data_IF_407775188899
#
_entry.id   IF_407775188899
#
_cell.length_a   1.000
_cell.length_b   1.000
_cell.length_c   1.000
_cell.angle_alpha   90.00
_cell.angle_beta   90.00
_cell.angle_gamma   90.00
#
_symmetry.space_group_name_H-M   'P 1'
#
loop_
_entity.id
_entity.type
_entity.pdbx_description
1 polymer ?
#
# COMPACT_ATOMS: atom_id res chain seq x y z
N UNK A 1 -24.75 1.31 -9.58
CA UNK A 1 -24.48 2.85 -8.84
C UNK A 1 -24.53 2.50 -7.19
N UNK A 2 -25.65 1.46 -6.39
CA UNK A 2 -25.46 1.78 -4.54
C UNK A 2 -24.50 1.21 -4.18
N UNK A 3 -23.01 1.14 -4.67
CA UNK A 3 -22.38 0.36 -4.04
C UNK A 3 -21.08 1.78 -3.72
N UNK A 4 -20.91 2.78 -3.98
CA UNK A 4 -20.07 3.96 -4.01
C UNK A 4 -19.37 3.35 -2.66
N UNK A 5 -18.35 3.83 -2.44
CA UNK A 5 -17.65 3.32 -1.07
C UNK A 5 -16.75 4.81 -1.27
N UNK A 6 -17.13 5.40 -0.13
CA UNK A 6 -16.40 6.75 0.02
C UNK A 6 -14.99 6.82 1.15
N UNK A 7 -14.10 8.08 1.30
CA UNK A 7 -13.36 8.00 2.16
C UNK A 7 -13.77 8.29 3.37
N UNK A 8 -14.52 8.37 3.77
CA UNK A 8 -15.54 9.30 4.64
C UNK A 8 -16.58 8.72 5.93
N UNK A 9 -16.65 7.17 6.02
CA UNK A 9 -18.04 6.41 6.27
C UNK A 9 -16.31 5.43 7.48
N UNK A 10 -14.92 5.56 7.87
CA UNK A 10 -14.95 5.03 8.60
C UNK A 10 -15.62 5.13 10.23
N UNK A 11 -15.43 3.92 11.26
CA UNK A 11 -15.75 4.16 12.33
C UNK A 11 -15.13 3.67 13.53
N UNK A 12 -15.54 4.25 14.69
CA UNK A 12 -14.67 3.27 16.08
C UNK A 12 -14.58 1.66 15.73
N UNK A 13 -13.33 1.08 16.10
CA UNK A 13 -12.86 -0.39 16.15
C UNK A 13 -13.05 -1.15 14.47
N UNK A 14 -13.69 -0.21 13.60
CA UNK A 14 -13.55 -0.84 12.45
C UNK A 14 -11.93 -1.05 11.87
N UNK A 15 -11.77 -1.96 11.59
CA UNK A 15 -10.15 -3.08 11.14
C UNK A 15 -9.82 -2.02 9.89
N UNK A 16 -8.78 -2.09 9.83
CA UNK A 16 -7.94 -1.41 8.92
C UNK A 16 -7.27 -2.18 7.78
N UNK A 17 -7.45 -1.94 6.82
CA UNK A 17 -7.23 -3.34 5.68
C UNK A 17 -6.13 -2.27 4.10
N UNK A 18 -5.40 -3.02 3.83
CA UNK A 18 -4.65 -3.14 3.05
C UNK A 18 -4.71 -4.17 1.87
N UNK A 19 -4.64 -3.82 0.84
CA UNK A 19 -4.06 -4.52 -0.15
C UNK A 19 -2.25 -5.25 -0.86
N UNK A 20 -2.21 -6.17 -1.34
CA UNK A 20 -0.74 -6.55 -1.89
C UNK A 20 0.23 -5.95 -0.59
N UNK A 21 1.50 -5.29 -1.19
CA UNK A 21 2.39 -4.74 -0.30
C UNK A 21 2.54 -3.19 -0.81
N UNK A 22 3.41 -3.14 0.32
CA UNK A 22 3.92 -1.32 0.25
C UNK A 22 5.18 -1.32 0.15
N UNK A 23 5.78 0.16 -0.40
CA UNK A 23 6.86 0.32 -0.50
C UNK A 23 7.91 0.27 -1.88
N UNK A 24 7.42 -0.44 -2.71
CA UNK A 24 7.69 -1.15 -3.76
C UNK A 24 7.99 -0.33 -4.88
N UNK A 25 6.96 0.41 -5.05
CA UNK A 25 7.13 1.68 -5.91
C UNK A 25 7.86 2.31 -5.85
N UNK A 26 8.05 3.07 -4.52
CA UNK A 26 9.14 3.41 -4.21
C UNK A 26 10.92 3.23 -3.87
N UNK A 27 11.12 2.40 -3.96
CA UNK A 27 12.17 1.63 -4.45
C UNK A 27 12.57 1.46 -5.59
N UNK A 28 11.36 1.17 -6.35
CA UNK A 28 11.49 1.09 -8.19
C UNK A 28 12.01 2.43 -8.47
N UNK A 29 11.53 3.11 -7.97
CA UNK A 29 11.89 5.12 -8.34
C UNK A 29 13.49 5.57 -7.51
N UNK A 30 13.36 4.91 -6.36
CA UNK A 30 14.96 4.85 -5.77
C UNK A 30 16.12 4.21 -7.05
N UNK A 31 15.86 3.25 -7.23
CA UNK A 31 16.89 2.75 -8.28
C UNK A 31 16.72 3.36 -9.44
N UNK A 32 15.58 3.46 -10.32
CA UNK A 32 16.08 4.51 -11.52
C UNK A 32 16.78 5.60 -11.24
N UNK A 33 16.60 5.88 -10.06
CA UNK A 33 17.27 7.65 -9.79
C UNK A 33 18.74 7.62 -9.53
N UNK A 34 18.40 6.03 -9.07
CA UNK A 34 20.13 5.94 -8.60
C UNK A 34 21.07 5.24 -10.12
N UNK A 35 20.68 5.22 -10.71
CA UNK A 35 21.21 4.44 -12.20
C UNK A 35 21.12 5.62 -13.02
N UNK A 36 20.69 6.09 -13.27
CA UNK A 36 20.59 7.50 -13.85
C UNK A 36 21.66 8.37 -13.40
N UNK A 37 22.00 8.85 -12.46
CA UNK A 37 22.76 9.48 -12.07
C UNK A 37 24.34 8.52 -12.19
N UNK A 38 24.11 7.20 -11.80
CA UNK A 38 25.42 6.63 -11.93
C UNK A 38 25.98 6.54 -13.31
N UNK A 39 25.37 6.91 -14.18
CA UNK A 39 25.11 6.78 -16.17
C UNK A 39 24.96 8.08 -16.42
N UNK A 40 25.40 9.09 -15.70
CA UNK A 40 25.15 10.44 -16.29
C UNK A 40 26.36 10.59 -16.81
N UNK A 41 26.66 10.69 -18.23
CA UNK A 41 27.48 11.01 -18.93
C UNK A 41 28.28 10.10 -19.88
N UNK A 42 27.55 8.50 -19.45
CA UNK A 42 28.31 7.24 -20.18
C UNK A 42 27.03 6.93 -21.24
N UNK A 43 27.34 6.96 -22.70
CA UNK A 43 26.33 7.31 -23.76
C UNK A 43 26.08 5.31 -23.76
N UNK A 44 27.20 4.81 -23.57
CA UNK A 44 27.15 3.21 -24.17
C UNK A 44 26.84 2.04 -22.96
N UNK A 45 26.73 2.25 -21.93
CA UNK A 45 26.74 1.68 -20.48
C UNK A 45 25.03 1.49 -20.21
N UNK A 46 24.41 0.43 -20.55
CA UNK A 46 23.31 0.52 -19.97
C UNK A 46 23.34 -0.52 -18.48
N UNK A 47 22.08 -0.06 -17.69
CA UNK A 47 21.59 -0.50 -16.41
C UNK A 47 21.50 -1.82 -16.40
N UNK A 48 21.98 -2.39 -15.13
CA UNK A 48 21.58 -3.56 -14.82
C UNK A 48 21.01 -3.85 -14.05
N UNK A 49 19.30 -4.24 -14.21
CA UNK A 49 18.60 -4.65 -13.52
C UNK A 49 17.74 -5.89 -13.24
N UNK A 50 18.61 -7.23 -13.45
CA UNK A 50 18.67 -8.62 -13.14
C UNK A 50 18.40 -8.64 -11.82
N UNK A 51 16.96 -9.40 -11.50
CA UNK A 51 16.51 -9.68 -10.03
C UNK A 51 15.73 -8.33 -9.36
N UNK A 52 15.56 -7.33 -10.14
CA UNK A 52 14.88 -5.93 -9.87
C UNK A 52 13.60 -5.46 -10.64
N UNK A 53 13.38 -6.53 -10.99
CA UNK A 53 12.21 -6.39 -12.30
C UNK A 53 10.72 -6.29 -11.22
N UNK A 54 10.42 -6.85 -10.03
CA UNK A 54 9.35 -6.71 -9.51
C UNK A 54 9.74 -5.15 -8.84
N UNK A 55 10.23 -4.58 -8.50
CA UNK A 55 10.59 -3.20 -7.87
C UNK A 55 9.96 -2.30 -8.63
N UNK A 56 10.77 -2.59 -10.56
CA UNK A 56 10.29 -1.96 -11.49
C UNK A 56 9.61 -1.80 -12.34
N UNK A 57 9.09 -3.05 -11.97
CA UNK A 57 7.08 -3.13 -12.37
C UNK A 57 6.40 -2.30 -11.36
N UNK A 58 6.11 -2.78 -10.06
CA UNK A 58 5.73 -1.79 -9.28
C UNK A 58 5.36 -0.15 -9.40
N UNK A 59 6.38 0.38 -9.89
CA UNK A 59 6.82 1.73 -9.91
C UNK A 59 6.53 1.77 -11.45
N UNK A 60 6.26 1.34 -12.63
CA UNK A 60 6.50 1.73 -13.99
C UNK A 60 5.11 1.06 -14.64
N UNK A 61 4.32 0.49 -14.02
CA UNK A 61 3.32 -0.30 -14.69
C UNK A 61 2.05 -0.71 -13.30
N UNK A 62 1.84 0.65 -12.02
CA UNK A 62 0.88 -0.06 -11.41
C UNK A 62 -0.35 -0.51 -11.99
N UNK A 63 -0.86 -0.91 -11.44
CA UNK A 63 -2.15 -1.98 -11.42
C UNK A 63 -3.23 -1.42 -10.64
N UNK A 64 -4.68 -1.34 -11.54
CA UNK A 64 -5.78 -0.83 -10.24
C UNK A 64 -6.23 -2.44 -10.02
N UNK A 65 -6.43 -2.55 -8.74
CA UNK A 65 -6.65 -3.62 -8.26
C UNK A 65 -8.13 -4.10 -7.71
N UNK A 66 -8.75 -4.39 -8.83
CA UNK A 66 -9.95 -4.81 -9.04
C UNK A 66 -10.44 -5.86 -8.75
N UNK A 67 -9.43 -6.85 -8.73
CA UNK A 67 -9.59 -8.48 -8.41
C UNK A 67 -9.82 -8.26 -6.44
N UNK A 68 -9.41 -6.97 -6.05
CA UNK A 68 -9.96 -6.79 -4.65
C UNK A 68 -11.28 -6.69 -4.19
N UNK A 69 -11.37 -5.17 -5.50
CA UNK A 69 -13.08 -5.55 -5.20
C UNK A 69 -14.12 -6.36 -5.56
N UNK A 70 -13.34 -7.16 -6.16
CA UNK A 70 -14.62 -8.49 -6.98
C UNK A 70 -13.65 -9.42 -5.67
N UNK A 71 -13.04 -9.53 -4.93
CA UNK A 71 -13.37 -10.58 -4.04
C UNK A 71 -14.33 -10.28 -2.88
N UNK A 72 -13.91 -8.72 -2.30
CA UNK A 72 -14.92 -8.19 -1.26
C UNK A 72 -16.32 -8.50 -1.96
N UNK A 73 -16.70 -7.84 -3.06
CA UNK A 73 -18.17 -8.13 -3.30
C UNK A 73 -18.24 -9.85 -3.16
N UNK A 74 -17.76 -10.72 -3.73
CA UNK A 74 -18.02 -12.12 -3.45
C UNK A 74 -18.14 -12.67 -1.79
N UNK A 75 -17.71 -12.00 -1.22
CA UNK A 75 -17.14 -11.91 0.41
C UNK A 75 -18.60 -11.47 1.01
N UNK A 76 -19.78 -10.68 0.28
CA UNK A 76 -20.21 -9.93 0.95
C UNK A 76 -19.93 -8.79 1.97
N UNK A 77 -18.88 -8.45 1.94
CA UNK A 77 -18.05 -7.21 2.55
C UNK A 77 -17.99 -5.62 1.94
N UNK A 78 -18.78 -5.11 2.33
CA UNK A 78 -19.31 -3.51 2.04
C UNK A 78 -17.85 -2.77 2.76
N UNK A 79 -16.85 -2.53 2.54
CA UNK A 79 -15.87 -1.28 3.35
C UNK A 79 -16.94 -0.06 3.73
N UNK A 80 -16.29 -0.16 5.14
CA UNK A 80 -17.20 1.33 5.19
C UNK A 80 -16.18 2.89 4.72
N UNK A 81 -15.24 2.71 4.78
CA UNK A 81 -14.39 3.57 4.08
C UNK A 81 -13.02 3.13 2.72
N UNK A 82 -12.70 3.96 1.63
CA UNK A 82 -11.92 3.45 0.70
C UNK A 82 -11.29 4.22 0.05
N UNK A 83 -10.17 3.85 -0.54
CA UNK A 83 -9.27 5.22 -1.16
C UNK A 83 -8.01 3.76 -1.90
N UNK A 84 -7.13 4.95 -2.42
CA UNK A 84 -6.31 4.02 -3.31
C UNK A 84 -5.29 4.71 -2.34
N UNK A 85 -3.75 4.01 -2.42
CA UNK A 85 -2.21 4.79 -1.71
C UNK A 85 -1.60 4.91 -2.85
N UNK A 86 -1.65 6.23 -3.09
CA UNK A 86 -0.60 6.93 -4.40
C UNK A 86 -0.08 8.06 -3.68
N UNK A 87 0.04 8.95 -2.04
CA UNK A 87 1.02 9.48 -1.94
C UNK A 87 1.75 9.08 -0.54
N UNK A 88 1.15 7.66 -0.08
CA UNK A 88 1.87 6.88 0.72
C UNK A 88 0.99 6.51 1.70
N UNK A 89 1.18 5.72 2.77
CA UNK A 89 -0.33 5.00 3.48
C UNK A 89 -0.42 6.20 4.62
N UNK A 90 0.35 6.54 5.17
CA UNK A 90 0.19 7.78 6.13
C UNK A 90 -0.72 8.77 5.82
N UNK A 91 -0.49 9.62 4.46
CA UNK A 91 -1.08 10.40 3.79
C UNK A 91 -2.68 10.09 4.07
N UNK A 92 -2.86 8.77 2.81
CA UNK A 92 -4.33 7.75 3.15
C UNK A 92 -4.79 7.87 4.32
N UNK A 93 -4.22 7.60 5.32
CA UNK A 93 -4.92 7.43 6.55
C UNK A 93 -5.14 8.38 7.24
N UNK A 94 -4.08 9.72 7.19
CA UNK A 94 -4.72 10.61 7.40
C UNK A 94 -5.58 11.15 7.26
N UNK A 95 -6.04 11.40 5.54
CA UNK A 95 -7.50 11.43 4.80
C UNK A 95 -8.72 10.64 5.27
N UNK A 96 -8.68 9.45 5.78
CA UNK A 96 -9.33 8.98 5.85
C UNK A 96 -10.03 9.02 7.48
N UNK A 97 -9.05 9.24 8.21
CA UNK A 97 -9.38 9.77 9.35
C UNK A 97 -10.04 11.27 9.89
N UNK A 98 -9.23 12.42 8.96
CA UNK A 98 -9.91 13.20 9.20
C UNK A 98 -11.20 13.67 8.74
N UNK A 99 -11.11 12.94 7.65
CA UNK A 99 -12.97 13.11 6.74
C UNK A 99 -13.95 12.13 7.86
N UNK A 100 -13.73 10.92 8.25
CA UNK A 100 -15.03 10.26 8.94
C UNK A 100 -14.39 10.77 10.83
N UNK A 101 -13.44 11.73 10.75
CA UNK A 101 -13.71 11.95 12.32
C UNK A 101 -13.35 11.31 13.57
N UNK A 102 -12.50 10.99 13.18
CA UNK A 102 -11.60 9.37 13.76
C UNK A 102 -10.42 9.41 13.70
N UNK A 103 -9.70 8.68 14.76
CA UNK A 103 -8.30 8.26 14.83
C UNK A 103 -8.38 6.98 14.20
N UNK A 104 -6.92 7.09 14.33
CA UNK A 104 -6.37 5.12 13.89
C UNK A 104 -4.91 4.78 15.23
N UNK A 105 -4.96 3.53 14.63
CA UNK A 105 -3.68 2.88 15.30
C UNK A 105 -2.95 1.72 14.39
N UNK A 106 -2.08 1.86 13.99
CA UNK A 106 -1.81 0.93 13.09
C UNK A 106 -0.32 0.04 13.51
N UNK A 107 -0.13 -1.33 13.43
CA UNK A 107 0.53 -2.06 13.93
C UNK A 107 1.86 -2.51 12.71
N UNK A 108 2.77 -1.91 13.07
CA UNK A 108 4.20 -1.61 12.36
C UNK A 108 4.48 -3.14 11.65
N UNK A 109 4.74 -4.15 12.63
CA UNK A 109 4.49 -5.58 12.45
C UNK A 109 3.41 -6.33 10.94
N UNK A 110 2.39 -5.61 11.22
CA UNK A 110 1.30 -6.20 10.55
C UNK A 110 1.59 -5.37 8.60
N UNK A 111 2.47 -4.57 8.59
CA UNK A 111 2.52 -3.25 7.51
C UNK A 111 3.18 -4.30 6.38
N UNK A 112 2.37 -5.38 5.12
CA UNK A 112 3.32 -5.62 4.35
C UNK A 112 4.07 -5.26 3.36
N UNK A 113 5.53 -5.34 3.43
CA UNK A 113 6.41 -5.42 2.60
C UNK A 113 6.83 -6.56 1.94
N UNK A 114 7.26 -6.61 0.49
CA UNK A 114 8.04 -7.29 0.07
C UNK A 114 8.97 -7.24 0.20
N UNK A 115 9.63 -8.76 -0.08
CA UNK A 115 11.25 -9.25 0.55
C UNK A 115 12.49 -8.72 -0.35
N UNK A 116 12.07 -7.92 -1.52
CA UNK A 116 12.88 -7.48 -2.21
C UNK A 116 12.68 -5.90 -2.37
N UNK A 117 11.60 -5.88 -1.62
CA UNK A 117 11.54 -4.47 -0.97
C UNK A 117 12.63 -4.21 0.18
N UNK A 118 12.31 -5.04 0.71
CA UNK A 118 13.52 -4.77 2.55
C UNK A 118 14.88 -5.04 2.22
N UNK A 119 15.36 -5.81 1.19
CA UNK A 119 16.73 -6.70 0.28
C UNK A 119 17.38 -4.82 -0.26
N UNK A 120 15.89 -4.12 -1.21
CA UNK A 120 16.82 -2.77 -1.73
C UNK A 120 16.76 -1.66 -0.77
N UNK A 121 15.84 -1.68 0.46
CA UNK A 121 16.11 -0.70 1.48
C UNK A 121 17.03 -0.34 2.25
N UNK A 122 17.58 -1.72 2.39
CA UNK A 122 18.80 -2.35 3.17
C UNK A 122 20.12 -1.67 2.67
N UNK A 123 19.82 -2.10 0.83
CA UNK A 123 21.03 -1.83 0.09
C UNK A 123 21.19 -0.63 -0.05
N UNK A 124 20.18 0.56 0.02
CA UNK A 124 20.04 1.60 0.02
C UNK A 124 20.13 2.74 1.29
N UNK A 125 20.45 1.83 2.44
CA UNK A 125 20.47 2.29 4.16
C UNK A 125 18.94 3.38 4.48
N UNK A 126 18.31 2.81 3.91
CA UNK A 126 16.69 3.32 4.51
C UNK A 126 16.28 2.40 5.37
N UNK A 127 15.36 4.05 5.84
CA UNK A 127 14.46 2.77 6.99
C UNK A 127 13.13 2.56 6.09
N UNK A 128 13.03 0.86 6.30
CA UNK A 128 12.20 0.22 5.55
C UNK A 128 10.57 1.04 5.84
N UNK A 129 10.05 0.87 7.38
CA UNK A 129 9.12 1.68 7.84
C UNK A 129 8.38 2.54 6.63
N UNK A 130 9.47 3.69 7.07
CA UNK A 130 9.44 4.87 6.47
C UNK A 130 9.08 4.82 5.36
N UNK A 131 10.15 4.16 4.43
CA UNK A 131 9.32 3.74 2.85
C UNK A 131 8.10 3.46 2.21
N UNK A 132 7.39 2.13 3.45
CA UNK A 132 6.25 1.36 3.10
C UNK A 132 5.34 2.50 3.93
N UNK A 133 5.56 3.61 4.96
CA UNK A 133 4.57 4.49 5.33
C UNK A 133 4.27 5.50 4.37
N UNK A 134 5.24 6.26 3.47
CA UNK A 134 5.50 7.35 3.16
C UNK A 134 5.69 7.52 1.71
N UNK A 135 6.06 5.82 0.86
CA UNK A 135 6.63 5.93 -0.23
C UNK A 135 6.03 6.34 -1.47
N UNK A 136 4.74 6.26 -1.35
CA UNK A 136 3.62 6.53 -2.11
C UNK A 136 3.76 5.59 -3.48
N UNK A 137 2.47 5.91 -5.11
CA UNK A 137 3.28 5.17 -5.89
C UNK A 137 2.53 3.93 -6.01
N UNK A 138 2.19 3.49 -4.84
CA UNK A 138 1.81 1.61 -4.65
C UNK A 138 0.65 1.17 -5.12
N UNK A 139 -0.26 2.19 -5.10
CA UNK A 139 -1.67 2.47 -5.93
C UNK A 139 -2.58 0.75 -5.23
N UNK A 140 -2.20 0.85 -4.13
CA UNK A 140 -2.97 -0.57 -3.19
C UNK A 140 -4.34 0.00 -2.33
N UNK A 141 -4.85 -0.10 -2.51
CA UNK A 141 -6.21 0.02 -1.91
C UNK A 141 -5.94 -0.30 -0.17
N UNK A 142 -6.28 0.95 0.32
CA UNK A 142 -6.77 1.10 1.96
C UNK A 142 -8.01 0.89 1.87
N UNK A 143 -8.55 0.42 2.89
CA UNK A 143 -10.19 0.42 3.30
C UNK A 143 -10.18 -0.44 4.91
N UNK A 144 -11.46 0.35 4.92
CA UNK A 144 -11.69 -0.26 6.34
C UNK A 144 -13.11 -0.78 6.48
N UNK A 145 -12.98 -1.99 7.06
CA UNK A 145 -14.59 -2.41 7.61
C UNK A 145 -14.90 -2.64 9.06
N UNK A 146 -16.37 -3.32 9.26
CA UNK A 146 -16.79 -3.43 10.01
C UNK A 146 -15.57 -4.74 11.34
N UNK A 147 -15.48 -4.81 12.59
CA UNK A 147 -14.81 -5.85 12.82
C UNK A 147 -15.97 -7.27 12.91
N UNK A 148 -16.84 -7.32 12.43
CA UNK A 148 -17.74 -7.98 12.28
C UNK A 148 -17.46 -9.03 10.93
N UNK A 149 -16.66 -8.06 10.34
CA UNK A 149 -15.88 -8.90 9.32
C UNK A 149 -14.35 -9.73 9.03
N UNK A 150 -14.14 -9.33 10.56
CA UNK A 150 -12.43 -9.87 10.63
C UNK A 150 -12.33 -11.23 10.52
N UNK A 151 -13.08 -12.41 10.19
CA UNK A 151 -12.76 -13.63 10.00
C UNK A 151 -12.69 -14.10 8.34
N UNK A 152 -13.80 -13.22 7.61
CA UNK A 152 -13.50 -13.29 6.26
C UNK A 152 -12.61 -12.23 5.50
N UNK A 153 -11.96 -11.03 5.96
CA UNK A 153 -11.10 -10.14 5.65
C UNK A 153 -9.59 -10.73 6.16
N UNK A 154 -9.63 -11.36 7.10
CA UNK A 154 -8.35 -11.77 7.46
C UNK A 154 -8.00 -13.05 6.81
N UNK A 155 -8.80 -14.13 6.13
CA UNK A 155 -9.17 -15.03 5.45
C UNK A 155 -8.55 -14.98 3.95
N UNK A 156 -8.75 -13.12 3.60
CA UNK A 156 -8.61 -13.13 2.01
C UNK A 156 -7.63 -12.86 1.52
N UNK A 157 -7.04 -13.84 0.51
CA UNK A 157 -5.95 -13.49 -0.26
C UNK A 157 -5.86 -12.44 -1.22
N UNK A 158 -4.60 -11.46 -0.60
CA UNK A 158 -3.96 -10.29 -1.21
C UNK A 158 -4.40 -9.24 -0.26
N UNK A 159 -5.22 -9.45 1.00
CA UNK A 159 -5.30 -8.50 2.06
C UNK A 159 -4.44 -9.14 2.97
N UNK A 160 -4.14 -7.09 4.19
CA UNK A 160 -3.68 -7.91 5.25
C UNK A 160 -4.27 -6.49 5.99
N UNK A 161 -5.02 -7.20 7.23
CA UNK A 161 -5.12 -6.74 8.73
C UNK A 161 -4.31 -5.71 8.98
N UNK A 162 -3.71 -4.56 9.10
CA UNK A 162 -2.82 -3.06 9.22
C UNK A 162 -3.02 -2.82 10.87
N UNK A 163 -4.54 -2.76 11.36
CA UNK A 163 -4.41 -1.76 12.45
C UNK A 163 -6.16 -1.50 12.66
N UNK A 164 -6.86 -0.71 13.55
CA UNK A 164 -7.91 -0.51 13.75
C UNK A 164 -8.24 1.49 13.71
N UNK A 165 -9.51 1.40 13.46
CA UNK A 165 -10.20 2.79 13.87
C UNK A 165 -10.26 3.40 15.46
N UNK A 166 -9.53 4.40 15.58
CA UNK A 166 -10.27 4.86 17.07
C UNK A 166 -10.97 6.21 17.28
N UNK A 167 -11.18 6.57 18.38
CA UNK A 167 -11.81 7.67 18.99
C UNK A 167 -11.41 9.26 17.82
#
# INVERSE_FOLDING_TARGET
>A
KDKVVYRNGAKETDLICVSGDLGAAYMGLQLLEREKNVLKGEKDIQPDFSGKEYLLERQLKPEARKDIIEKLASANIVPTSMMDISDGLSSELMHICKQSNAGCRVYEEHIPIDYQTAVMAEEFNMNLTTCAMNGGEDYELLFTVPIADHEKVSQMEGVRLIGHITK
#
